data_IF_284783725153
#
_entry.id   IF_284783725153
#
_cell.length_a   1.000
_cell.length_b   1.000
_cell.length_c   1.000
_cell.angle_alpha   90.00
_cell.angle_beta   90.00
_cell.angle_gamma   90.00
#
_symmetry.space_group_name_H-M   'P 1'
#
loop_
_entity.id
_entity.type
_entity.pdbx_description
1 polymer ?
#
# COMPACT_ATOMS: atom_id res chain seq x y z
N UNK A 1 23.37 16.75 -6.84
CA UNK A 1 22.30 15.62 -6.21
C UNK A 1 22.27 15.17 -4.73
N UNK A 2 22.55 15.99 -3.77
CA UNK A 2 22.48 15.49 -2.41
C UNK A 2 21.17 15.30 -1.86
N UNK A 3 20.22 14.79 -1.83
CA UNK A 3 18.79 15.20 -1.04
C UNK A 3 18.73 14.20 0.25
N UNK A 4 19.57 13.23 0.10
CA UNK A 4 19.66 11.75 0.90
C UNK A 4 20.76 11.93 2.23
N UNK A 5 20.63 13.48 3.12
CA UNK A 5 21.41 12.90 4.62
C UNK A 5 20.40 12.83 5.34
N UNK A 6 20.87 12.10 6.67
CA UNK A 6 19.75 12.09 8.10
C UNK A 6 19.81 12.90 8.85
N UNK A 7 18.87 13.87 8.81
CA UNK A 7 17.98 14.69 9.52
C UNK A 7 16.88 15.74 8.29
N UNK A 8 16.94 14.71 7.33
CA UNK A 8 15.72 15.79 5.83
C UNK A 8 14.63 14.90 6.92
N UNK A 9 13.32 16.20 6.79
CA UNK A 9 11.80 15.71 6.62
C UNK A 9 11.67 14.72 4.90
N UNK A 10 12.13 15.12 3.97
CA UNK A 10 11.91 14.50 3.26
C UNK A 10 12.05 12.62 3.29
N UNK A 11 13.48 12.36 3.81
CA UNK A 11 13.93 11.04 4.44
C UNK A 11 12.87 10.01 4.89
N UNK A 12 12.36 10.92 6.24
CA UNK A 12 11.00 10.43 6.93
C UNK A 12 9.80 10.20 6.06
N UNK A 13 9.50 11.43 5.18
CA UNK A 13 8.33 10.65 4.21
C UNK A 13 8.45 9.53 3.05
N UNK A 14 9.89 9.51 2.64
CA UNK A 14 10.33 8.40 2.14
C UNK A 14 10.32 6.84 2.79
N UNK A 15 10.61 7.02 4.51
CA UNK A 15 10.54 6.25 4.94
C UNK A 15 9.26 5.61 5.18
N UNK A 16 8.12 7.01 5.50
CA UNK A 16 6.92 6.16 5.81
C UNK A 16 6.36 5.54 4.62
N UNK A 17 6.67 6.05 3.35
CA UNK A 17 6.01 6.03 1.92
C UNK A 17 6.43 4.56 1.93
N UNK A 18 7.52 4.32 1.98
CA UNK A 18 8.09 2.88 1.97
C UNK A 18 7.61 2.05 2.91
N UNK A 19 7.37 1.86 4.29
CA UNK A 19 6.14 1.56 4.98
C UNK A 19 4.76 1.02 4.38
N UNK A 20 4.26 2.45 4.37
CA UNK A 20 2.72 2.41 3.84
C UNK A 20 2.97 1.52 2.24
N UNK A 21 4.03 1.17 1.67
CA UNK A 21 3.67 0.29 0.33
C UNK A 21 4.02 -1.05 0.70
N UNK A 22 4.75 -1.14 1.77
CA UNK A 22 4.65 -2.56 2.32
C UNK A 22 3.70 -3.27 2.69
N UNK A 23 3.13 -2.21 3.65
CA UNK A 23 1.65 -2.67 4.50
C UNK A 23 0.92 -3.04 3.53
N UNK A 24 0.51 -1.91 2.69
CA UNK A 24 -0.30 -2.33 1.55
C UNK A 24 -0.26 -3.34 0.66
N UNK A 25 1.13 -3.97 0.47
CA UNK A 25 1.46 -5.06 0.01
C UNK A 25 0.72 -6.90 0.41
N UNK A 26 1.19 -6.31 2.22
CA UNK A 26 0.31 -7.42 2.99
C UNK A 26 -0.81 -7.49 2.97
N UNK A 27 -1.93 -6.46 3.14
CA UNK A 27 -3.03 -6.21 2.73
C UNK A 27 -3.48 -6.93 1.55
N UNK A 28 -2.76 -6.88 0.35
CA UNK A 28 -3.18 -7.31 -0.82
C UNK A 28 -3.03 -8.75 -0.47
N UNK A 29 -2.10 -9.40 -0.41
CA UNK A 29 -2.05 -10.46 0.17
C UNK A 29 -2.80 -11.10 0.88
N UNK A 30 -3.07 -10.83 2.08
CA UNK A 30 -4.07 -11.22 3.23
C UNK A 30 -5.50 -11.05 2.27
N UNK A 31 -5.53 -10.29 1.78
CA UNK A 31 -7.39 -9.85 0.81
C UNK A 31 -6.98 -11.31 -0.26
N UNK A 32 -6.33 -11.54 -0.54
CA UNK A 32 -6.12 -12.52 -1.43
C UNK A 32 -6.32 -13.79 -0.71
N UNK A 33 -5.57 -13.86 0.19
CA UNK A 33 -5.71 -15.36 1.30
C UNK A 33 -7.45 -15.68 1.67
N UNK A 34 -8.24 -14.58 1.91
CA UNK A 34 -9.46 -14.14 2.83
C UNK A 34 -10.11 -14.82 1.26
N UNK A 35 -10.47 -14.08 0.56
CA UNK A 35 -10.99 -13.91 -0.99
C UNK A 35 -11.45 -15.78 -1.54
N UNK A 36 -9.82 -15.96 -1.35
CA UNK A 36 -10.14 -17.31 -2.24
C UNK A 36 -10.09 -18.46 -1.33
N UNK A 37 -9.98 -18.39 0.36
CA UNK A 37 -10.89 -19.16 1.13
C UNK A 37 -9.66 -19.95 1.56
N UNK A 38 -8.48 -19.47 2.00
CA UNK A 38 -7.11 -20.03 2.54
C UNK A 38 -6.90 -19.36 4.12
N UNK A 39 -7.62 -18.12 4.16
CA UNK A 39 -8.03 -18.21 5.52
C UNK A 39 -9.86 -17.07 5.87
N UNK A 40 -10.37 -17.38 6.12
CA UNK A 40 -11.23 -16.98 6.51
C UNK A 40 -11.88 -16.65 8.50
N UNK A 41 -10.82 -16.21 9.17
CA UNK A 41 -10.69 -16.16 9.76
C UNK A 41 -11.14 -14.84 10.61
N UNK A 42 -12.09 -14.46 11.19
CA UNK A 42 -12.31 -13.23 11.50
C UNK A 42 -11.26 -12.21 11.82
N UNK A 43 -10.15 -13.03 12.92
CA UNK A 43 -9.27 -12.52 13.22
C UNK A 43 -7.69 -11.96 12.07
N UNK A 44 -8.32 -12.48 10.63
CA UNK A 44 -7.82 -12.20 9.38
C UNK A 44 -8.02 -10.74 8.80
N UNK A 45 -9.57 -11.06 8.70
CA UNK A 45 -9.96 -9.62 8.23
C UNK A 45 -9.83 -8.39 9.18
N UNK A 46 -9.96 -8.78 10.32
CA UNK A 46 -9.65 -7.44 11.49
C UNK A 46 -8.21 -7.15 11.55
N UNK A 47 -7.60 -7.78 10.77
CA UNK A 47 -5.80 -7.54 10.82
C UNK A 47 -6.17 -6.69 9.74
N UNK A 48 -6.47 -7.06 8.59
CA UNK A 48 -6.78 -6.09 7.10
C UNK A 48 -6.80 -4.75 7.40
N UNK A 49 -8.12 -4.66 8.36
CA UNK A 49 -9.06 -3.64 9.13
C UNK A 49 -8.19 -2.95 9.78
N UNK A 50 -7.31 -3.51 10.72
CA UNK A 50 -6.18 -2.62 11.40
C UNK A 50 -5.21 -1.86 10.95
N UNK A 51 -4.69 -2.98 9.46
CA UNK A 51 -3.48 -2.21 8.65
C UNK A 51 -3.97 -1.09 7.57
N UNK A 52 -5.60 -1.32 7.00
CA UNK A 52 -6.16 -0.32 6.60
C UNK A 52 -5.91 1.55 7.18
N UNK A 53 -6.36 1.19 8.70
CA UNK A 53 -6.27 2.32 9.35
C UNK A 53 -5.03 2.83 9.38
N UNK A 54 -3.80 2.29 9.38
CA UNK A 54 -2.40 2.31 9.90
C UNK A 54 -1.83 3.31 8.37
N UNK A 55 -2.46 2.87 7.45
CA UNK A 55 -2.30 2.86 5.60
C UNK A 55 -2.90 4.29 5.78
N UNK A 56 -3.75 4.86 5.97
CA UNK A 56 -4.66 6.14 6.64
C UNK A 56 -4.21 6.88 7.20
N UNK A 57 -3.50 6.38 8.19
CA UNK A 57 -2.25 7.88 9.24
C UNK A 57 -1.53 8.00 8.04
N UNK A 58 -0.65 7.10 7.62
CA UNK A 58 0.52 7.34 7.15
C UNK A 58 0.50 8.31 5.80
N UNK A 59 -0.73 8.14 5.18
CA UNK A 59 -0.89 9.24 4.19
C UNK A 59 -1.32 10.05 4.80
N UNK A 60 -2.03 10.65 5.70
CA UNK A 60 -2.18 11.88 5.78
C UNK A 60 -1.02 12.38 6.91
N UNK A 61 -0.09 11.21 7.05
CA UNK A 61 1.31 12.01 7.94
C UNK A 61 2.11 12.07 6.97
N UNK A 62 2.35 11.72 5.95
CA UNK A 62 3.22 12.04 4.80
C UNK A 62 2.37 13.33 4.01
N UNK A 63 1.21 13.62 3.44
CA UNK A 63 0.65 14.35 3.50
C UNK A 63 1.01 15.78 3.66
N UNK A 64 0.68 15.94 5.16
CA UNK A 64 1.18 17.00 6.26
C UNK A 64 2.61 16.93 6.39
N UNK A 65 3.47 16.44 6.19
CA UNK A 65 5.21 16.54 5.95
C UNK A 65 5.21 17.27 4.57
N UNK A 66 5.18 17.02 3.65
CA UNK A 66 5.04 17.71 2.08
C UNK A 66 4.27 19.10 2.24
N UNK A 67 3.26 19.05 3.03
CA UNK A 67 2.55 20.52 2.78
C UNK A 67 3.13 21.24 3.82
N UNK A 68 3.88 20.79 4.80
CA UNK A 68 4.78 21.35 5.72
C UNK A 68 5.71 21.74 5.62
N UNK A 69 6.43 21.41 4.30
CA UNK A 69 8.03 21.58 3.37
C UNK A 69 7.54 22.16 2.60
N UNK A 70 6.61 22.34 2.00
CA UNK A 70 6.45 23.47 0.91
C UNK A 70 6.12 24.90 1.56
N UNK A 71 5.41 24.80 2.72
CA UNK A 71 5.07 26.11 3.49
C UNK A 71 6.40 27.01 4.14
N UNK A 72 7.65 26.16 3.66
CA UNK A 72 8.85 27.12 3.98
C UNK A 72 9.36 27.74 3.19
N UNK A 73 10.03 29.13 3.08
CA UNK A 73 10.31 29.86 2.20
C UNK A 73 11.44 29.49 1.49
N UNK A 74 11.55 29.22 0.11
CA UNK A 74 12.56 28.43 -0.55
C UNK A 74 12.67 27.41 -0.69
N UNK A 75 11.91 26.64 -0.58
CA UNK A 75 11.58 25.05 -0.30
C UNK A 75 10.34 24.93 -1.57
N UNK A 76 10.35 25.94 -2.69
CA UNK A 76 8.81 26.07 -3.49
C UNK A 76 9.71 25.23 -4.93
N UNK A 77 10.96 25.26 -5.23
CA UNK A 77 11.46 24.72 -5.64
C UNK A 77 11.07 22.81 -5.72
N UNK A 78 10.93 22.33 -4.89
CA UNK A 78 10.93 20.94 -4.43
C UNK A 78 9.22 20.52 -4.68
N UNK A 79 8.34 21.91 -5.20
CA UNK A 79 7.04 21.69 -5.49
C UNK A 79 6.70 20.51 -6.64
N UNK A 80 6.90 20.53 -7.62
CA UNK A 80 6.84 19.05 -8.38
C UNK A 80 7.39 17.84 -7.66
N UNK A 81 7.87 17.67 -7.32
CA UNK A 81 8.72 16.55 -6.47
C UNK A 81 7.73 15.73 -5.17
N UNK A 82 6.82 17.27 -4.61
CA UNK A 82 6.15 17.08 -3.29
C UNK A 82 5.36 16.25 -4.25
N UNK A 83 3.92 16.96 -5.26
CA UNK A 83 2.77 16.60 -5.74
C UNK A 83 3.12 15.40 -6.28
N UNK A 84 4.24 14.94 -6.93
CA UNK A 84 4.26 13.32 -7.68
C UNK A 84 4.01 12.90 -6.54
N UNK A 85 5.28 12.78 -5.25
CA UNK A 85 4.84 12.02 -4.05
C UNK A 85 3.30 11.99 -3.40
N UNK A 86 2.91 13.32 -3.69
CA UNK A 86 1.64 13.49 -3.29
C UNK A 86 0.10 12.10 -3.46
N UNK A 87 0.72 12.12 -5.13
CA UNK A 87 0.02 11.36 -5.99
C UNK A 87 0.26 9.62 -5.90
N UNK A 88 1.45 9.70 -5.68
CA UNK A 88 2.18 8.24 -5.45
C UNK A 88 1.38 7.81 -3.84
N UNK A 89 1.30 8.53 -3.41
CA UNK A 89 0.66 7.89 -1.86
C UNK A 89 -0.98 8.00 -1.67
N UNK A 90 -1.61 8.37 -2.30
CA UNK A 90 -3.00 8.53 -2.64
C UNK A 90 -2.70 7.04 -3.57
N UNK A 91 -2.25 7.12 -4.71
CA UNK A 91 -2.47 5.53 -5.51
C UNK A 91 -1.96 4.31 -4.56
N UNK A 92 -1.05 4.53 -3.93
CA UNK A 92 -0.49 3.83 -2.71
C UNK A 92 -2.59 3.21 -1.85
N UNK A 93 -2.50 4.13 -1.17
CA UNK A 93 -3.79 3.89 -0.13
C UNK A 93 -4.95 3.68 -1.05
N UNK A 94 -4.93 3.90 -2.02
CA UNK A 94 -6.31 2.74 -2.89
C UNK A 94 -6.21 1.67 -3.08
N UNK A 95 -4.72 1.02 -3.25
CA UNK A 95 -4.39 0.05 -3.27
C UNK A 95 -4.74 -0.74 -1.80
N UNK A 96 -4.64 -0.51 -0.88
CA UNK A 96 -5.34 -0.86 0.14
C UNK A 96 -6.51 -1.00 0.52
N UNK A 97 -7.03 0.44 0.21
CA UNK A 97 -8.81 0.20 0.25
C UNK A 97 -9.23 -0.89 -0.90
N UNK A 98 -8.71 -1.35 -2.02
CA UNK A 98 -9.31 -1.87 -2.96
C UNK A 98 -8.96 -3.58 -2.50
N UNK A 99 -7.86 -3.91 -1.76
CA UNK A 99 -7.72 -4.82 -0.76
C UNK A 99 -8.35 -5.12 0.84
N UNK A 100 -8.71 -4.10 1.27
CA UNK A 100 -9.95 -4.32 2.39
C UNK A 100 -11.38 -4.79 1.34
N UNK A 101 -11.84 -4.07 0.47
CA UNK A 101 -12.90 -3.93 -0.03
C UNK A 101 -12.65 -5.59 -0.60
N UNK A 102 -11.51 -6.12 -0.96
CA UNK A 102 -11.82 -7.50 -1.51
C UNK A 102 -11.78 -8.66 -0.66
N UNK A 103 -11.17 -8.36 0.85
CA UNK A 103 -11.64 -8.80 1.92
C UNK A 103 -12.93 -9.04 2.47
N UNK A 104 -13.40 -8.16 2.34
CA UNK A 104 -15.04 -7.69 2.86
C UNK A 104 -16.20 -8.63 2.08
N UNK A 105 -15.78 -9.14 0.70
CA UNK A 105 -16.75 -9.68 -0.53
C UNK A 105 -16.96 -10.96 0.02
N UNK A 106 -15.91 -11.71 1.13
CA UNK A 106 -16.77 -13.23 1.16
C UNK A 106 -17.48 -13.11 2.22
N UNK A 107 -18.33 -11.68 2.44
CA UNK A 107 -19.30 -11.26 3.81
C UNK A 107 -20.93 -11.50 2.91
N UNK A 108 -20.33 -11.40 1.72
CA UNK A 108 -21.61 -11.32 0.51
C UNK A 108 -21.62 -12.34 -0.48
N UNK A 109 -20.52 -12.97 -0.39
CA UNK A 109 -20.65 -13.88 -1.42
C UNK A 109 -20.54 -15.44 -1.22
N UNK A 110 -20.29 -16.39 -1.54
CA UNK A 110 -20.40 -17.87 -1.87
C UNK A 110 -19.00 -18.47 -0.70
N UNK A 111 -19.52 -18.96 0.23
CA UNK A 111 -18.36 -19.35 0.95
C UNK A 111 -17.20 -20.32 0.47
N UNK A 112 -17.63 -21.12 -0.91
CA UNK A 112 -16.46 -21.77 -1.57
C UNK A 112 -17.38 -21.35 -3.09
N UNK A 113 -15.87 -21.22 -4.06
CA UNK A 113 -15.98 -20.91 -5.53
C UNK A 113 -16.35 -22.25 -5.82
N UNK A 114 -16.97 -22.75 -7.09
CA UNK A 114 -16.78 -24.04 -7.55
C UNK A 114 -16.09 -23.57 -8.55
N UNK A 115 -15.06 -24.88 -9.17
CA UNK A 115 -14.12 -24.85 -9.59
C UNK A 115 -14.53 -24.88 -10.72
N UNK A 116 -13.70 -23.80 -11.59
CA UNK A 116 -13.83 -22.93 -13.52
C UNK A 116 -13.04 -22.55 -13.66
N UNK A 117 -13.17 -22.56 -15.06
CA UNK A 117 -11.77 -21.60 -16.06
C UNK A 117 -11.76 -20.55 -15.38
N UNK A 118 -13.09 -19.67 -15.28
CA UNK A 118 -12.76 -18.34 -14.24
C UNK A 118 -12.00 -18.11 -13.68
N UNK A 119 -12.56 -19.08 -12.36
CA UNK A 119 -11.80 -18.91 -11.25
C UNK A 119 -10.17 -19.52 -11.01
N UNK A 120 -10.07 -20.44 -12.13
CA UNK A 120 -8.34 -20.31 -12.42
C UNK A 120 -7.72 -19.32 -12.72
N UNK A 121 -8.26 -18.24 -13.75
CA UNK A 121 -8.25 -17.14 -14.69
C UNK A 121 -7.75 -16.31 -13.07
N UNK A 122 -8.91 -16.12 -12.67
CA UNK A 122 -8.21 -14.95 -10.96
C UNK A 122 -7.32 -15.61 -10.29
N UNK A 123 -7.44 -16.83 -10.18
CA UNK A 123 -6.16 -16.95 -9.15
C UNK A 123 -4.82 -17.19 -9.74
N UNK A 124 -4.64 -17.15 -11.26
CA UNK A 124 -3.63 -16.87 -12.15
C UNK A 124 -3.25 -15.23 -11.80
N UNK A 125 -4.04 -14.64 -12.16
CA UNK A 125 -4.60 -12.82 -12.25
C UNK A 125 -3.55 -12.32 -10.65
N UNK A 126 -4.31 -13.10 -9.47
CA UNK A 126 -3.95 -12.96 -8.22
C UNK A 126 -2.11 -13.20 -7.87
N UNK A 127 -2.21 -14.45 -8.39
CA UNK A 127 -0.32 -14.55 -8.24
C UNK A 127 0.42 -13.82 -9.28
N UNK A 128 -0.33 -12.89 -10.32
CA UNK A 128 0.31 -11.81 -10.77
C UNK A 128 0.79 -10.79 -10.25
N UNK A 129 -0.83 -10.57 -9.47
CA UNK A 129 -0.69 -9.30 -8.81
C UNK A 129 0.37 -9.09 -7.54
N UNK A 130 0.08 -10.00 -6.40
CA UNK A 130 1.26 -10.32 -5.80
C UNK A 130 2.61 -10.28 -6.05
N UNK A 131 3.13 -11.31 -7.10
CA UNK A 131 4.28 -11.24 -7.39
C UNK A 131 4.81 -9.59 -8.27
N UNK A 132 4.06 -9.37 -8.89
CA UNK A 132 4.72 -7.57 -9.35
C UNK A 132 4.51 -6.91 -8.12
N UNK A 133 3.70 -6.64 -6.96
CA UNK A 133 3.47 -6.13 -6.04
C UNK A 133 4.88 -6.23 -5.11
N UNK A 134 4.86 -7.43 -5.09
CA UNK A 134 6.32 -7.94 -4.33
C UNK A 134 7.78 -7.05 -4.89
N UNK A 135 7.64 -7.13 -6.48
CA UNK A 135 9.34 -7.01 -6.76
C UNK A 135 9.44 -5.24 -6.79
N UNK A 136 7.66 -4.72 -6.70
CA UNK A 136 8.13 -3.36 -6.38
C UNK A 136 8.22 -2.83 -4.93
N UNK A 137 7.42 -3.64 -4.14
CA UNK A 137 7.91 -3.71 -2.70
C UNK A 137 9.32 -3.67 -2.48
N UNK A 138 10.39 -4.29 -3.01
CA UNK A 138 11.23 -4.94 -2.75
C UNK A 138 12.38 -3.84 -3.46
N UNK A 139 11.81 -3.14 -4.96
CA UNK A 139 12.82 -1.95 -5.02
C UNK A 139 12.44 -0.77 -4.04
N UNK A 140 11.41 -0.75 -3.96
CA UNK A 140 11.11 0.69 -2.77
C UNK A 140 11.60 0.72 -1.09
N UNK A 141 12.04 -0.85 -0.89
CA UNK A 141 12.52 -0.87 0.62
C UNK A 141 14.15 -0.46 0.21
N UNK A 142 15.06 -1.31 -1.05
CA UNK A 142 16.05 -1.55 -1.41
C UNK A 142 16.68 0.27 -1.72
N UNK A 143 15.58 0.74 -2.14
CA UNK A 143 16.18 2.42 -2.40
C UNK A 143 16.47 3.45 -1.39
N UNK A 144 15.80 2.63 -0.11
CA UNK A 144 15.94 3.27 1.27
C UNK A 144 17.36 2.85 1.92
N UNK A 145 18.34 1.71 1.33
CA UNK A 145 19.20 0.73 2.26
C UNK A 145 20.83 1.71 1.83
N UNK A 146 20.31 2.35 0.31
CA UNK A 146 22.06 2.94 -0.33
C UNK A 146 21.93 4.55 -0.07
#
# INVERSE_FOLDING_TARGET
>A
MSIFRGDDPLSKVADNFALMFNLTREMTYSAGQIFFGEDHSEDAQDKVHKTDAEVNELERTIRRSLMTHLSIPGNSVDAPYSLLLMSLVKDVERLGDYAKNLSEIVEIGPEVFPESEELSELIMIRRRVELAYQACANIVLSSRQG
#
